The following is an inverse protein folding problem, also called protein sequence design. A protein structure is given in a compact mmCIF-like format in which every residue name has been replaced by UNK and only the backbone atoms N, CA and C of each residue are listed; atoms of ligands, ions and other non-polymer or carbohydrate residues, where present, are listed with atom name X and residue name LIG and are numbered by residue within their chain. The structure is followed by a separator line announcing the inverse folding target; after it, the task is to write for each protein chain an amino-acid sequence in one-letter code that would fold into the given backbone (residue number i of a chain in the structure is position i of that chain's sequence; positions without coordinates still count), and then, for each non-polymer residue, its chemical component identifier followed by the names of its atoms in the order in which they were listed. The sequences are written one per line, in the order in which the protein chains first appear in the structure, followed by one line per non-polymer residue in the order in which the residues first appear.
data_IF_418381510431
#
_entry.id   IF_418381510431
#
_cell.length_a   1.000
_cell.length_b   1.000
_cell.length_c   1.000
_cell.angle_alpha   90.00
_cell.angle_beta   90.00
_cell.angle_gamma   90.00
#
_symmetry.space_group_name_H-M   'P 1'
#
loop_
_entity.id
_entity.type
_entity.pdbx_description
1 polymer ?
#
# COMPACT_ATOMS: atom_id res chain seq x y z
N UNK A 1 1.25 12.78 -9.69
CA UNK A 1 1.57 11.50 -10.01
C UNK A 1 2.60 10.66 -9.46
N UNK A 2 2.36 10.20 -8.11
CA UNK A 2 3.41 9.35 -7.83
C UNK A 2 4.06 7.59 -8.32
N UNK A 3 5.68 7.06 -8.42
CA UNK A 3 5.48 5.77 -8.35
C UNK A 3 5.85 5.60 -6.83
N UNK A 4 4.72 4.58 -6.71
CA UNK A 4 4.91 3.92 -5.55
C UNK A 4 5.60 2.66 -5.51
N UNK A 5 6.16 2.21 -6.68
CA UNK A 5 7.02 1.15 -6.78
C UNK A 5 7.91 1.41 -6.99
N UNK A 6 8.82 2.86 -6.03
CA UNK A 6 10.24 2.82 -5.83
C UNK A 6 10.22 2.75 -4.12
N UNK A 7 11.42 2.07 -4.00
CA UNK A 7 11.94 2.47 -2.57
C UNK A 7 11.98 3.93 -2.39
N UNK A 8 12.05 4.73 -3.10
CA UNK A 8 13.00 6.19 -2.78
C UNK A 8 11.70 6.84 -2.45
N UNK A 9 10.01 5.75 -2.66
CA UNK A 9 8.66 6.32 -2.31
C UNK A 9 7.97 5.52 -0.91
N UNK A 10 9.06 5.40 -0.28
CA UNK A 10 8.88 4.55 0.70
C UNK A 10 8.10 3.26 0.97
N UNK A 11 8.45 2.98 -0.62
CA UNK A 11 8.16 0.99 -0.60
C UNK A 11 9.31 0.32 -0.35
N UNK A 12 8.93 -1.10 0.02
CA UNK A 12 10.19 -1.97 0.04
C UNK A 12 9.36 -3.60 0.16
N UNK A 13 9.78 -4.26 -0.35
CA UNK A 13 9.51 -5.92 -0.76
C UNK A 13 10.12 -6.51 1.06
N UNK A 14 8.97 -6.62 1.65
CA UNK A 14 8.59 -7.44 2.64
C UNK A 14 8.64 -8.60 3.45
N UNK A 15 8.44 -8.92 1.77
CA UNK A 15 8.70 -10.81 1.83
C UNK A 15 8.96 -11.24 0.99
N UNK A 16 9.83 -12.35 0.43
CA UNK A 16 10.00 -13.17 -1.03
C UNK A 16 10.05 -14.81 -0.46
N UNK A 17 9.37 -15.15 -1.15
CA UNK A 17 9.77 -17.17 -1.38
C UNK A 17 10.88 -17.81 -1.37
N UNK A 18 12.03 -16.79 -1.82
CA UNK A 18 13.32 -17.55 -1.74
C UNK A 18 13.87 -16.26 -2.94
N UNK A 19 14.59 -16.37 -2.99
CA UNK A 19 16.02 -15.55 -3.37
C UNK A 19 17.45 -16.08 -3.37
N UNK A 20 18.60 -15.45 -4.73
CA UNK A 20 19.81 -15.72 -4.26
C UNK A 20 20.41 -14.42 -4.45
N UNK A 21 21.51 -14.30 -3.33
CA UNK A 21 22.05 -13.28 -2.62
C UNK A 21 22.23 -12.54 -3.56
N UNK A 22 22.87 -12.79 -4.80
CA UNK A 22 23.38 -11.72 -6.39
C UNK A 22 22.44 -11.55 -6.43
N UNK A 23 20.60 -11.87 -6.11
CA UNK A 23 19.71 -10.93 -7.01
C UNK A 23 18.44 -10.64 -6.05
N UNK A 24 18.92 -10.14 -4.70
CA UNK A 24 17.78 -10.04 -3.82
C UNK A 24 16.70 -9.41 -4.12
N UNK A 25 15.33 -10.01 -3.58
CA UNK A 25 14.37 -8.78 -3.68
C UNK A 25 13.92 -7.10 -3.66
N UNK A 26 15.01 -6.32 -3.32
CA UNK A 26 14.90 -5.51 -2.62
C UNK A 26 15.80 -4.55 -4.28
N UNK A 27 16.11 -5.41 -5.12
CA UNK A 27 16.47 -5.06 -6.84
C UNK A 27 14.83 -4.67 -7.16
N UNK A 28 13.37 -5.20 -7.03
CA UNK A 28 12.33 -4.89 -7.43
C UNK A 28 12.26 -3.41 -7.68
N UNK A 29 12.96 -2.93 -6.18
CA UNK A 29 11.90 -1.57 -6.40
C UNK A 29 13.39 -0.41 -6.04
N UNK A 30 14.58 -0.95 -6.39
CA UNK A 30 15.85 0.08 -6.80
C UNK A 30 15.36 1.01 -7.75
N UNK A 31 14.50 1.08 -8.39
CA UNK A 31 14.50 2.08 -9.92
C UNK A 31 15.38 1.51 -10.91
N UNK A 32 16.53 0.64 -11.09
CA UNK A 32 17.30 0.51 -11.69
C UNK A 32 17.38 -0.51 -12.59
N UNK A 33 17.38 -0.49 -13.77
CA UNK A 33 17.18 -1.24 -15.29
C UNK A 33 18.17 -2.57 -15.47
N UNK A 34 19.09 -2.51 -14.49
CA UNK A 34 20.00 -3.24 -14.56
C UNK A 34 20.00 -4.65 -13.16
N UNK A 35 19.16 -4.56 -12.43
CA UNK A 35 19.11 -5.11 -11.59
C UNK A 35 17.29 -6.10 -11.33
N UNK A 36 17.91 -6.87 -10.80
CA UNK A 36 16.60 -8.24 -10.52
C UNK A 36 16.46 -8.70 -9.79
N UNK A 37 15.18 -9.14 -9.13
CA UNK A 37 15.09 -10.60 -8.27
C UNK A 37 14.58 -11.74 -8.85
N UNK A 38 15.90 -12.96 -8.52
CA UNK A 38 15.77 -14.33 -9.19
C UNK A 38 15.08 -14.80 -7.86
N UNK A 39 14.05 -16.16 -8.14
CA UNK A 39 13.34 -16.98 -7.56
C UNK A 39 14.42 -18.19 -7.79
N UNK A 40 14.42 -18.90 -7.01
CA UNK A 40 15.53 -20.07 -6.99
C UNK A 40 14.50 -21.18 -6.12
N UNK A 41 13.32 -21.00 -6.64
CA UNK A 41 12.54 -22.55 -5.59
C UNK A 41 11.71 -22.97 -6.62
N UNK A 42 10.45 -24.19 -6.60
CA UNK A 42 10.02 -24.40 -6.78
C UNK A 42 8.58 -23.20 -6.70
N UNK A 43 7.49 -23.41 -7.95
CA UNK A 43 6.48 -23.23 -7.66
C UNK A 43 5.57 -23.14 -7.09
N UNK A 44 4.52 -22.39 -6.28
CA UNK A 44 4.64 -20.80 -6.71
C UNK A 44 5.63 -20.14 -6.06
N UNK A 45 5.66 -19.32 -5.97
CA UNK A 45 7.09 -18.34 -5.96
C UNK A 45 6.01 -16.99 -6.23
N UNK A 46 6.59 -16.20 -4.80
CA UNK A 46 5.70 -15.34 -4.47
C UNK A 46 6.89 -13.86 -3.32
N UNK A 47 6.51 -12.54 -3.90
CA UNK A 47 6.62 -11.85 -2.99
C UNK A 47 5.82 -10.43 -2.64
N UNK A 48 5.90 -10.06 -1.69
CA UNK A 48 4.77 -8.66 -0.79
C UNK A 48 5.62 -7.61 -1.11
N UNK A 49 4.96 -6.76 -1.61
CA UNK A 49 5.43 -5.42 -1.54
C UNK A 49 4.71 -4.56 -0.81
N UNK A 50 5.59 -3.48 0.69
CA UNK A 50 4.55 -3.02 1.36
C UNK A 50 4.87 -1.17 0.17
N UNK A 51 3.43 -0.74 0.48
CA UNK A 51 3.24 0.30 -0.29
C UNK A 51 3.84 1.25 1.26
N UNK A 52 3.90 2.66 0.86
CA UNK A 52 4.61 3.39 1.67
C UNK A 52 2.55 4.41 2.95
N UNK A 53 1.87 3.57 2.52
CA UNK A 53 0.26 3.68 3.36
C UNK A 53 -0.80 3.21 2.45
N UNK A 54 -1.64 3.71 2.66
CA UNK A 54 -3.19 2.97 1.97
C UNK A 54 -3.12 4.03 1.17
N UNK A 55 -2.71 3.43 -0.30
CA UNK A 55 -3.13 4.25 -1.27
C UNK A 55 -4.02 3.57 -2.53
N UNK A 56 -4.97 4.45 -3.15
CA UNK A 56 -5.59 4.18 -4.26
C UNK A 56 -4.41 3.97 -5.64
N UNK A 57 -4.86 3.02 -6.20
CA UNK A 57 -4.05 2.47 -7.10
C UNK A 57 -4.68 2.90 -8.85
N UNK A 58 -3.81 3.51 -9.13
CA UNK A 58 -4.57 4.06 -10.85
C UNK A 58 -4.05 3.01 -11.89
N UNK A 59 -2.45 2.54 -11.25
CA UNK A 59 -1.78 1.85 -12.54
C UNK A 59 -0.79 0.97 -11.66
N UNK A 60 -0.80 -0.94 -11.95
CA UNK A 60 0.46 -1.17 -11.89
C UNK A 60 1.01 -1.93 -12.61
N UNK A 61 1.91 -2.22 -12.89
CA UNK A 61 2.94 -2.76 -14.31
C UNK A 61 4.07 -3.25 -13.34
N UNK A 62 4.32 -4.67 -13.92
CA UNK A 62 5.37 -5.39 -13.77
C UNK A 62 6.21 -5.68 -15.16
N UNK A 63 7.59 -5.89 -14.54
CA UNK A 63 8.67 -6.04 -15.73
C UNK A 63 8.70 -7.76 -15.50
N UNK A 64 8.77 -8.80 -16.34
CA UNK A 64 9.18 -10.05 -15.89
C UNK A 64 9.78 -10.96 -16.62
N UNK A 65 10.53 -11.88 -16.57
CA UNK A 65 11.23 -12.86 -17.35
C UNK A 65 11.01 -14.44 -17.12
N UNK A 66 10.25 -14.99 -18.12
CA UNK A 66 10.06 -16.66 -18.01
C UNK A 66 8.73 -16.55 -17.11
N UNK A 67 7.85 -15.71 -16.54
CA UNK A 67 6.57 -16.03 -16.04
C UNK A 67 6.06 -16.45 -17.23
N UNK A 68 5.07 -17.23 -16.54
CA UNK A 68 3.95 -17.83 -17.10
C UNK A 68 2.89 -17.28 -16.50
N UNK A 69 1.96 -18.02 -15.04
CA UNK A 69 0.84 -17.66 -14.63
C UNK A 69 1.09 -17.10 -13.87
N UNK A 70 0.58 -15.33 -13.15
CA UNK A 70 1.30 -15.01 -12.62
C UNK A 70 -0.37 -14.05 -11.65
N UNK A 71 -0.59 -14.19 -10.19
CA UNK A 71 -1.94 -13.57 -9.55
C UNK A 71 -1.08 -12.25 -8.91
N UNK A 72 -1.78 -11.49 -8.86
CA UNK A 72 -1.79 -10.35 -8.22
C UNK A 72 -2.75 -9.95 -6.68
N UNK A 73 -2.97 -9.67 -5.98
CA UNK A 73 -3.38 -9.55 -4.69
C UNK A 73 -3.38 -8.45 -4.06
N UNK A 74 -3.93 -7.97 -3.20
CA UNK A 74 -3.78 -7.07 -2.04
C UNK A 74 -4.84 -6.69 -1.18
N UNK A 75 -3.78 -6.23 -0.01
CA UNK A 75 -4.96 -6.44 1.43
C UNK A 75 -4.62 -4.53 1.48
N UNK A 76 -5.59 -4.19 2.37
CA UNK A 76 -5.73 -2.58 2.98
C UNK A 76 -5.73 -3.53 4.24
N UNK A 77 -5.19 -4.17 4.87
CA UNK A 77 -4.69 -4.33 6.44
C UNK A 77 -3.68 -3.28 6.87
N UNK A 78 -3.18 -3.13 7.87
CA UNK A 78 -1.93 -2.87 8.51
C UNK A 78 -0.71 -3.71 8.44
N UNK A 79 -1.23 -4.96 8.43
CA UNK A 79 -0.23 -6.08 8.48
C UNK A 79 -0.38 -7.08 6.60
N UNK A 80 0.56 -7.83 6.36
CA UNK A 80 0.50 -8.47 5.64
C UNK A 80 -0.48 -9.58 5.20
N UNK A 81 -1.73 -9.54 5.85
CA UNK A 81 -2.73 -10.54 5.96
C UNK A 81 -4.04 -10.42 5.10
N UNK A 82 -4.77 -11.37 4.94
CA UNK A 82 -5.70 -11.37 4.22
C UNK A 82 -6.05 -10.89 2.64
N UNK A 83 -5.09 -11.43 1.87
CA UNK A 83 -5.12 -10.82 0.66
C UNK A 83 -6.07 -11.09 0.03
N UNK A 84 -7.08 -10.50 -0.90
CA UNK A 84 -7.94 -10.72 -1.78
C UNK A 84 -6.95 -10.44 -3.47
N UNK A 85 -7.31 -11.21 -4.64
CA UNK A 85 -7.14 -11.45 -5.95
C UNK A 85 -7.72 -10.51 -6.52
N UNK A 86 -6.89 -9.61 -7.15
CA UNK A 86 -7.59 -8.38 -8.05
C UNK A 86 -7.25 -8.82 -9.41
N UNK A 87 -6.34 -10.01 -9.78
CA UNK A 87 -5.99 -10.24 -11.21
C UNK A 87 -5.28 -11.19 -11.40
N UNK A 88 -5.55 -12.61 -12.18
CA UNK A 88 -4.58 -13.53 -12.58
C UNK A 88 -4.17 -13.77 -13.98
N UNK A 89 -3.12 -13.67 -14.74
CA UNK A 89 -2.53 -12.97 -16.02
C UNK A 89 -1.72 -14.17 -16.40
N UNK A 90 -1.97 -14.56 -17.57
CA UNK A 90 -1.04 -15.72 -18.40
C UNK A 90 -0.31 -15.01 -19.30
N UNK A 91 1.36 -14.60 -19.28
CA UNK A 91 2.39 -14.13 -19.76
C UNK A 91 2.71 -15.06 -21.03
N UNK A 92 3.02 -14.46 -22.03
CA UNK A 92 3.51 -15.12 -22.97
C UNK A 92 4.94 -14.80 -22.79
N UNK A 93 5.56 -16.17 -23.70
CA UNK A 93 6.86 -16.47 -23.30
C UNK A 93 7.51 -15.53 -24.27
N UNK A 94 8.67 -14.34 -23.99
CA UNK A 94 9.16 -13.38 -24.70
C UNK A 94 11.10 -14.23 -24.75
N UNK A 95 11.49 -14.55 -26.05
CA UNK A 95 12.75 -14.83 -25.96
C UNK A 95 13.61 -13.69 -26.17
N UNK A 96 14.61 -13.57 -25.21
CA UNK A 96 15.65 -12.25 -24.97
C UNK A 96 14.60 -11.15 -25.12
N UNK A 97 13.29 -10.94 -24.52
CA UNK A 97 13.27 -10.16 -24.35
C UNK A 97 12.50 -9.94 -22.26
N UNK A 98 12.14 -9.09 -22.04
CA UNK A 98 11.12 -8.85 -20.90
C UNK A 98 9.68 -8.84 -21.13
N UNK A 99 9.11 -9.45 -20.17
CA UNK A 99 7.25 -9.42 -20.20
C UNK A 99 7.05 -7.95 -19.58
N UNK A 100 6.05 -7.59 -20.18
CA UNK A 100 5.40 -6.31 -19.04
C UNK A 100 3.90 -6.64 -19.05
N UNK A 101 3.35 -6.61 -18.24
CA UNK A 101 2.04 -6.89 -17.60
C UNK A 101 1.33 -5.46 -16.98
N UNK A 102 0.58 -4.77 -16.89
CA UNK A 102 -0.16 -3.59 -16.68
C UNK A 102 -1.19 -3.84 -16.51
N UNK A 103 -2.17 -3.50 -15.42
CA UNK A 103 -3.06 -3.28 -14.77
C UNK A 103 -3.56 -1.88 -14.42
N UNK A 104 -4.57 -1.53 -15.01
CA UNK A 104 -5.30 -0.61 -14.19
C UNK A 104 -6.35 -0.50 -14.05
N UNK A 105 -6.22 -0.99 -12.23
CA UNK A 105 -7.57 -1.34 -11.65
C UNK A 105 -8.29 0.35 -11.40
N UNK A 106 -9.83 0.00 -11.24
CA UNK A 106 -10.34 1.30 -10.97
C UNK A 106 -10.59 1.59 -9.60
N UNK A 107 -10.23 2.30 -8.59
CA UNK A 107 -10.26 2.64 -7.40
C UNK A 107 -9.86 1.68 -6.30
N UNK A 108 -9.22 0.81 -6.46
CA UNK A 108 -8.47 0.15 -6.10
C UNK A 108 -7.65 0.59 -4.53
N UNK A 109 -7.99 0.26 -3.73
CA UNK A 109 -7.02 0.55 -2.28
C UNK A 109 -6.29 -0.53 -2.20
N UNK A 110 -4.54 -0.16 -1.69
CA UNK A 110 -3.98 -1.01 -0.88
C UNK A 110 -3.23 -0.50 -0.15
N UNK A 111 -2.42 -0.95 1.26
CA UNK A 111 -1.45 -1.00 1.81
C UNK A 111 -0.30 -2.11 1.54
N UNK A 112 -0.70 -3.21 0.65
CA UNK A 112 0.06 -4.34 0.65
C UNK A 112 -0.19 -5.19 -0.81
N UNK A 113 0.75 -5.32 -1.07
CA UNK A 113 0.62 -6.04 -2.87
C UNK A 113 1.56 -7.33 -2.68
N UNK A 114 0.86 -8.25 -2.88
CA UNK A 114 1.65 -10.02 -3.14
C UNK A 114 1.38 -10.28 -4.52
N UNK A 115 2.36 -10.68 -5.20
CA UNK A 115 2.01 -11.25 -6.55
C UNK A 115 2.95 -12.42 -6.46
N UNK A 116 1.97 -13.36 -6.53
CA UNK A 116 2.42 -15.28 -6.82
C UNK A 116 3.01 -15.79 -8.59
N UNK A 117 3.70 -15.73 -8.66
CA UNK A 117 3.81 -16.44 -9.88
C UNK A 117 3.49 -17.86 -9.53
N UNK A 118 2.32 -18.32 -10.17
CA UNK A 118 1.83 -19.92 -9.92
C UNK A 118 2.81 -20.85 -11.01
N UNK A 119 3.32 -19.97 -12.21
CA UNK A 119 3.69 -20.65 -13.14
C UNK A 119 4.58 -20.26 -14.27
N UNK A 120 6.25 -20.85 -14.60
CA UNK A 120 6.78 -20.35 -15.18
C UNK A 120 7.19 -21.27 -17.09
N UNK A 121 7.49 -20.66 -17.64
CA UNK A 121 7.80 -20.95 -19.13
C UNK A 121 9.33 -22.02 -19.01
N UNK A 122 10.33 -21.20 -17.61
CA UNK A 122 11.63 -21.72 -17.30
C UNK A 122 11.46 -22.28 -15.90
N UNK A 123 12.06 -23.00 -15.27
CA UNK A 123 12.65 -23.50 -14.02
C UNK A 123 12.94 -22.39 -13.40
N UNK A 124 13.80 -21.28 -13.93
CA UNK A 124 13.82 -19.72 -13.06
C UNK A 124 13.08 -18.78 -13.58
N UNK A 125 12.65 -17.72 -13.03
CA UNK A 125 11.88 -16.83 -13.18
C UNK A 125 12.40 -15.41 -12.28
N UNK A 126 12.18 -14.01 -12.76
CA UNK A 126 12.94 -12.98 -12.92
C UNK A 126 11.80 -11.98 -12.68
N UNK A 127 11.94 -11.12 -11.69
CA UNK A 127 10.89 -9.82 -11.75
C UNK A 127 12.16 -8.61 -12.15
N UNK A 128 12.18 -7.67 -12.46
CA UNK A 128 13.20 -6.77 -12.83
C UNK A 128 12.94 -5.69 -12.74
N UNK A 129 11.66 -4.81 -12.97
CA UNK A 129 10.89 -3.39 -12.24
C UNK A 129 9.59 -4.03 -12.29
N UNK A 130 8.95 -2.94 -11.07
CA UNK A 130 7.83 -2.77 -10.77
C UNK A 130 7.46 -1.10 -11.06
N UNK A 131 6.34 -0.31 -11.42
CA UNK A 131 5.72 0.57 -11.52
C UNK A 131 4.69 1.16 -11.18
N UNK A 132 4.54 1.31 -10.04
CA UNK A 132 2.60 1.43 -9.53
C UNK A 132 2.59 2.61 -9.53
N UNK A 133 1.67 3.53 -9.83
CA UNK A 133 1.29 4.92 -10.09
C UNK A 133 -0.35 4.81 -9.18
N UNK A 134 0.04 5.67 -8.34
CA UNK A 134 -1.30 5.71 -7.33
C UNK A 134 -1.26 7.27 -6.70
N UNK A 135 -2.16 7.34 -5.80
CA UNK A 135 -2.60 8.65 -4.88
C UNK A 135 -3.18 8.14 -3.43
N UNK A 136 -2.49 8.98 -2.56
CA UNK A 136 -3.06 9.19 -1.30
C UNK A 136 -4.74 8.95 -1.10
N UNK A 137 -5.32 7.70 -0.23
CA UNK A 137 -6.13 8.16 0.19
C UNK A 137 -6.28 9.24 0.59
N UNK A 138 -7.17 10.45 0.32
CA UNK A 138 -7.28 11.77 1.11
C UNK A 138 -8.79 11.28 2.51
N UNK A 139 -7.84 11.18 3.37
CA UNK A 139 -8.66 11.25 4.84
C UNK A 139 -9.80 12.72 4.81
N UNK A 140 -11.14 12.43 4.61
CA UNK A 140 -11.74 13.48 4.90
C UNK A 140 -11.56 14.39 6.12
N UNK A 141 -10.67 15.00 6.15
CA UNK A 141 -10.86 16.29 6.91
C UNK A 141 -12.02 16.03 7.87
N UNK A 142 -12.07 15.16 8.82
CA UNK A 142 -13.13 15.70 10.08
C UNK A 142 -13.07 17.04 10.12
N UNK A 143 -14.41 17.73 9.50
CA UNK A 143 -14.70 19.48 9.68
C UNK A 143 -15.25 19.28 11.19
N UNK A 144 -15.32 18.13 12.27
CA UNK A 144 -15.54 18.43 13.24
C UNK A 144 -14.69 18.68 14.50
N UNK A 145 -14.04 19.92 13.96
CA UNK A 145 -13.46 20.63 14.75
C UNK A 145 -14.40 21.09 15.82
N UNK A 146 -15.31 20.88 17.02
CA UNK A 146 -15.89 21.83 17.47
C UNK A 146 -15.32 23.33 17.48
N UNK A 147 -16.25 24.07 17.35
CA UNK A 147 -15.62 26.02 17.46
C UNK A 147 -14.78 25.89 18.51
N UNK A 148 -13.41 25.79 18.94
CA UNK A 148 -13.04 25.64 20.19
C UNK A 148 -12.78 26.89 20.89
N UNK A 149 -13.51 26.83 22.05
CA UNK A 149 -13.45 28.34 23.02
C UNK A 149 -14.51 28.74 23.78
N UNK A 150 -15.23 29.07 22.23
CA UNK A 150 -16.26 29.98 22.96
C UNK A 150 -16.93 29.73 23.67
N UNK A 151 -17.49 28.40 23.88
CA UNK A 151 -18.46 27.93 24.61
C UNK A 151 -17.67 28.07 25.95
N UNK A 152 -16.84 28.05 26.27
CA UNK A 152 -16.32 28.01 27.64
C UNK A 152 -16.83 28.58 28.40
N UNK A 153 -16.48 29.76 28.01
CA UNK A 153 -16.50 31.20 28.41
C UNK A 153 -17.40 31.56 28.40
N UNK A 154 -18.22 31.64 27.95
CA UNK A 154 -19.76 32.09 28.55
C UNK A 154 -20.43 31.06 29.83
N UNK A 155 -19.83 29.84 29.57
CA UNK A 155 -21.13 29.17 30.22
C UNK A 155 -20.79 29.79 31.88
N UNK A 156 -19.73 30.26 32.08
CA UNK A 156 -19.15 30.47 33.29
C UNK A 156 -19.61 31.44 33.88
N UNK A 157 -19.64 32.97 33.11
CA UNK A 157 -20.43 33.72 33.55
C UNK A 157 -21.59 33.43 34.16
N UNK A 158 -22.14 32.75 33.78
CA UNK A 158 -23.43 32.38 34.11
C UNK A 158 -23.67 31.72 35.17
N UNK A 159 -23.03 31.23 35.51
CA UNK A 159 -22.78 30.63 36.43
C UNK A 159 -22.22 31.34 37.85
N UNK A 160 -21.94 32.26 37.41
CA UNK A 160 -21.67 32.90 38.72
C UNK A 160 -22.51 33.09 39.18
N UNK A 161 -23.34 33.66 38.62
CA UNK A 161 -23.91 34.35 38.96
C UNK A 161 -25.30 33.89 40.01
N UNK A 162 -25.18 33.51 40.37
CA UNK A 162 -26.32 33.39 41.05
C UNK A 162 -26.12 33.65 42.29
N UNK A 163 -25.54 33.37 42.08
CA UNK A 163 -25.93 33.33 42.69
C UNK A 163 -26.39 33.70 44.18
N UNK A 164 -26.20 34.38 44.11
CA UNK A 164 -26.83 34.78 44.84
C UNK A 164 -27.12 34.77 45.30
N UNK A 165 -27.90 34.78 45.78
CA UNK A 165 -27.68 34.64 46.23
C UNK A 165 -28.54 35.02 47.29
N UNK A 166 -28.63 35.34 48.43
CA UNK A 166 -29.08 34.99 48.45
C UNK A 166 -29.47 35.04 49.91
N UNK A 167 -30.01 35.19 50.07
CA UNK A 167 -29.73 35.21 50.77
C UNK A 167 -30.44 35.42 51.79
N UNK A 168 -30.65 35.19 52.21
CA UNK A 168 -30.87 35.71 53.19
C UNK A 168 -31.52 35.97 54.06
N UNK A 169 -31.99 35.37 54.93
CA UNK A 169 -32.40 35.93 55.08
C UNK A 169 -32.75 35.88 56.83
N UNK A 170 -32.94 36.39 56.85
CA UNK A 170 -33.31 36.34 57.74
C UNK A 170 -33.70 36.40 58.85
N UNK A 171 -33.66 36.48 59.35
CA UNK A 171 -34.01 36.44 60.24
C UNK A 171 -34.44 37.34 61.41
N UNK A 172 -34.94 37.03 61.35
CA UNK A 172 -35.26 37.30 62.83
C UNK A 172 -35.99 37.85 63.44
#
# INVERSE_FOLDING_TARGET
MTDLGLSASGSNVVQASSFDARYPPKCIVDGRMDTFWMATGLYPQQFVLKLPGLHILDRVSIQTYNVKDISIERTNSSEPVKFEPIAIKTLQHQTGKLQTETLSPQELTANYLRFRILSGHAPFVSVHRMSILGRETRTPISMDRPPSGEQGTRVIRNAAQPAGGPLVPPVA
#
